data_IF_591833135048
#
_entry.id   IF_591833135048
#
_cell.length_a   1.000
_cell.length_b   1.000
_cell.length_c   1.000
_cell.angle_alpha   90.00
_cell.angle_beta   90.00
_cell.angle_gamma   90.00
#
_symmetry.space_group_name_H-M   'P 1'
#
loop_
_entity.id
_entity.type
_entity.pdbx_description
1 polymer ?
#
# COMPACT_ATOMS: atom_id res chain seq x y z
N UNK A 1 -4.03 12.78 -41.95
CA UNK A 1 -5.36 11.66 -42.01
C UNK A 1 -5.52 11.43 -39.88
N UNK A 2 -6.81 12.43 -40.57
CA UNK A 2 -7.94 12.18 -39.22
C UNK A 2 -8.29 10.83 -38.72
N UNK A 3 -8.17 10.65 -36.98
CA UNK A 3 -8.55 9.91 -36.97
C UNK A 3 -10.24 10.18 -36.30
N UNK A 4 -10.88 10.22 -37.10
CA UNK A 4 -11.95 10.50 -36.18
C UNK A 4 -12.78 9.10 -36.34
N UNK A 5 -13.05 8.86 -35.60
CA UNK A 5 -13.37 7.11 -34.80
C UNK A 5 -13.92 6.79 -33.30
N UNK A 6 -15.36 6.79 -33.48
CA UNK A 6 -16.13 6.54 -32.33
C UNK A 6 -15.84 5.69 -31.51
N UNK A 7 -15.58 6.52 -30.15
CA UNK A 7 -15.05 6.16 -28.47
C UNK A 7 -15.96 5.02 -28.06
N UNK A 8 -16.30 4.39 -28.31
CA UNK A 8 -16.94 3.36 -27.92
C UNK A 8 -16.46 2.81 -26.69
N UNK A 9 -17.78 2.67 -26.00
CA UNK A 9 -17.52 2.60 -24.21
C UNK A 9 -16.79 1.50 -24.14
N UNK A 10 -15.06 1.75 -23.80
CA UNK A 10 -13.76 0.67 -23.78
C UNK A 10 -12.89 1.12 -24.38
N UNK A 11 -13.14 2.21 -25.29
CA UNK A 11 -11.46 2.92 -25.82
C UNK A 11 -10.95 3.50 -24.58
N UNK A 12 -9.60 3.37 -24.46
CA UNK A 12 -8.76 4.06 -23.61
C UNK A 12 -9.15 5.52 -23.60
N UNK A 13 -9.60 5.78 -22.38
CA UNK A 13 -9.64 7.24 -22.57
C UNK A 13 -8.34 8.18 -22.93
N UNK A 14 -8.36 8.93 -23.44
CA UNK A 14 -7.64 9.98 -24.66
C UNK A 14 -5.90 10.10 -23.91
N UNK A 15 -6.35 10.71 -22.46
CA UNK A 15 -4.66 10.18 -21.01
C UNK A 15 -4.56 9.05 -21.04
N UNK A 16 -5.31 8.03 -21.34
CA UNK A 16 -4.58 6.74 -21.41
C UNK A 16 -3.39 6.69 -22.59
N UNK A 17 -3.80 6.75 -24.11
CA UNK A 17 -3.38 7.10 -25.68
C UNK A 17 -2.25 7.57 -25.49
N UNK A 18 -2.20 8.97 -24.68
CA UNK A 18 -1.23 10.04 -25.00
C UNK A 18 -0.18 8.92 -23.88
N UNK A 19 -0.41 8.77 -22.76
CA UNK A 19 0.72 7.82 -21.50
C UNK A 19 1.19 6.95 -22.68
N UNK A 20 0.34 6.01 -23.10
CA UNK A 20 1.33 4.70 -23.92
C UNK A 20 2.10 5.40 -25.16
N UNK A 21 1.45 6.76 -25.59
CA UNK A 21 2.59 7.15 -26.76
C UNK A 21 3.60 7.42 -26.37
N UNK A 22 4.10 8.18 -25.40
CA UNK A 22 4.64 8.59 -24.86
C UNK A 22 5.64 7.72 -24.44
N UNK A 23 5.53 6.89 -23.60
CA UNK A 23 6.06 5.68 -22.90
C UNK A 23 6.98 5.05 -24.42
N UNK A 24 6.33 4.84 -25.53
CA UNK A 24 6.65 4.18 -26.71
C UNK A 24 7.40 4.90 -27.40
N UNK A 25 7.56 6.11 -26.96
CA UNK A 25 8.16 7.08 -27.94
C UNK A 25 9.91 6.75 -27.05
N UNK A 26 9.61 6.41 -25.65
CA UNK A 26 11.11 6.40 -25.23
C UNK A 26 11.90 5.45 -24.72
N UNK A 27 11.64 4.23 -25.91
CA UNK A 27 12.24 3.18 -26.52
C UNK A 27 11.47 2.15 -24.92
N UNK A 28 10.23 2.11 -24.04
CA UNK A 28 10.03 0.86 -23.42
C UNK A 28 8.75 0.79 -23.84
N UNK A 29 8.98 -0.25 -24.21
CA UNK A 29 7.75 -1.17 -24.96
C UNK A 29 7.17 -2.05 -23.45
N UNK A 30 7.48 -2.06 -22.28
CA UNK A 30 7.16 -2.90 -21.09
C UNK A 30 5.29 -2.88 -21.67
N UNK A 31 4.76 -3.54 -21.30
CA UNK A 31 3.29 -3.51 -20.96
C UNK A 31 3.20 -3.81 -19.64
N UNK A 32 3.70 -4.22 -18.93
CA UNK A 32 3.36 -4.59 -17.28
C UNK A 32 3.49 -3.34 -17.01
N UNK A 33 2.10 -3.57 -15.96
CA UNK A 33 1.75 -1.92 -15.14
C UNK A 33 2.84 -1.72 -13.95
N UNK A 34 3.66 -0.82 -13.75
CA UNK A 34 4.52 -0.20 -13.09
C UNK A 34 3.88 -0.31 -11.82
N UNK A 35 5.04 -0.87 -10.81
CA UNK A 35 4.87 -1.05 -9.44
C UNK A 35 4.53 -0.19 -8.87
N UNK A 36 2.87 0.33 -8.58
CA UNK A 36 2.81 1.52 -8.56
C UNK A 36 3.40 1.48 -6.81
N UNK A 37 4.08 2.91 -6.35
CA UNK A 37 4.27 3.06 -5.40
C UNK A 37 2.66 3.17 -4.53
N UNK A 38 3.20 2.44 -3.41
CA UNK A 38 2.22 2.24 -2.19
C UNK A 38 2.52 3.98 -1.50
N UNK A 39 1.56 4.55 -1.07
CA UNK A 39 1.77 5.43 -0.04
C UNK A 39 2.69 5.10 1.52
N UNK A 40 4.12 5.14 1.53
CA UNK A 40 4.17 4.71 2.60
C UNK A 40 3.78 5.86 3.96
N UNK A 41 3.20 5.18 4.50
CA UNK A 41 2.54 5.68 5.68
C UNK A 41 4.34 5.73 6.57
N UNK A 42 4.41 6.97 6.73
CA UNK A 42 5.51 7.06 7.83
C UNK A 42 5.06 7.62 9.00
N UNK A 43 5.34 6.22 9.43
CA UNK A 43 5.08 5.96 11.50
C UNK A 43 6.23 5.20 11.44
N UNK A 44 7.09 5.49 12.43
CA UNK A 44 8.18 4.24 12.60
C UNK A 44 7.83 3.22 13.01
N UNK A 45 8.40 2.24 12.52
CA UNK A 45 8.20 0.81 12.23
C UNK A 45 8.96 0.55 13.61
N UNK A 46 10.33 1.15 13.87
CA UNK A 46 11.18 0.55 15.32
C UNK A 46 10.52 1.29 16.52
N UNK A 47 9.87 2.31 16.66
CA UNK A 47 9.10 2.88 17.53
C UNK A 47 8.05 1.71 17.83
N UNK A 48 6.80 1.28 16.84
CA UNK A 48 5.88 0.00 16.87
C UNK A 48 6.73 -0.90 17.35
N UNK A 49 7.54 -1.18 16.90
CA UNK A 49 8.58 -2.38 17.22
C UNK A 49 9.25 -2.66 19.04
N UNK A 50 9.68 -1.14 19.30
CA UNK A 50 10.08 -0.87 20.55
C UNK A 50 8.70 -0.92 21.93
N UNK A 51 7.35 -0.44 21.63
CA UNK A 51 6.36 -0.72 22.37
C UNK A 51 5.95 -2.05 22.25
N UNK A 52 5.73 -2.50 21.19
CA UNK A 52 5.13 -4.57 20.76
C UNK A 52 5.92 -5.06 22.02
N UNK A 53 7.76 -4.84 21.73
CA UNK A 53 8.80 -6.08 22.67
C UNK A 53 8.75 -4.99 24.16
N UNK A 54 8.18 -3.91 24.82
CA UNK A 54 8.56 -3.31 25.86
C UNK A 54 6.83 -4.27 26.76
N UNK A 55 6.06 -4.70 25.82
CA UNK A 55 4.72 -5.25 26.08
C UNK A 55 4.14 -5.89 25.40
N UNK A 56 4.27 -7.07 25.44
CA UNK A 56 3.70 -8.39 24.28
C UNK A 56 1.83 -8.78 24.97
N UNK A 57 1.50 -7.58 25.97
CA UNK A 57 -0.02 -7.94 25.77
C UNK A 57 -0.40 -7.21 25.88
N UNK A 58 -0.01 -5.71 25.47
CA UNK A 58 -0.88 -4.79 24.77
C UNK A 58 -1.73 -5.00 23.54
N UNK A 59 -2.87 -4.85 23.67
CA UNK A 59 -3.43 -4.77 22.46
C UNK A 59 -3.49 -3.75 21.55
N UNK A 60 -3.98 -4.51 19.76
CA UNK A 60 -3.95 -3.71 18.60
C UNK A 60 -4.62 -1.89 19.09
N UNK A 61 -5.61 -1.87 19.90
CA UNK A 61 -6.09 -1.18 19.84
C UNK A 61 -5.54 0.31 21.04
N UNK A 62 -4.88 -0.54 22.14
CA UNK A 62 -4.27 0.21 22.84
C UNK A 62 -2.94 1.05 22.09
N UNK A 63 -2.25 0.25 21.11
CA UNK A 63 -1.23 0.53 20.17
C UNK A 63 -1.79 1.77 19.41
N UNK A 64 -2.80 1.33 19.02
CA UNK A 64 -3.05 2.93 17.96
C UNK A 64 -3.63 3.36 18.68
N UNK A 65 -4.18 4.09 19.76
CA UNK A 65 -4.44 5.06 20.57
C UNK A 65 -3.03 5.42 21.04
N UNK A 66 -1.74 4.88 21.50
CA UNK A 66 -0.76 5.02 21.74
C UNK A 66 0.04 6.03 20.57
N UNK A 67 0.11 5.49 19.41
CA UNK A 67 0.89 5.80 18.25
C UNK A 67 -0.09 6.83 17.28
N UNK A 68 -1.18 7.09 17.52
CA UNK A 68 -1.98 8.26 17.32
C UNK A 68 -3.06 7.78 16.11
N UNK A 69 -2.71 6.53 16.34
CA UNK A 69 -3.24 6.23 14.79
C UNK A 69 -4.71 6.18 14.97
N UNK A 70 -5.80 6.49 14.18
CA UNK A 70 -6.97 6.25 14.64
C UNK A 70 -7.46 4.81 13.98
N UNK A 71 -6.82 3.91 13.15
CA UNK A 71 -7.28 2.51 12.41
C UNK A 71 -6.43 1.61 13.32
N UNK A 72 -7.10 0.69 13.64
CA UNK A 72 -6.72 -0.42 14.28
C UNK A 72 -5.91 -1.19 13.42
N UNK A 73 -6.56 -1.28 11.56
CA UNK A 73 -6.20 -2.15 10.84
C UNK A 73 -4.80 -1.66 10.44
N UNK A 74 -4.64 -0.51 10.54
CA UNK A 74 -3.21 0.20 10.37
C UNK A 74 -1.94 -0.61 11.19
N UNK A 75 -2.45 -0.59 12.29
CA UNK A 75 -1.20 -1.06 13.51
C UNK A 75 -1.18 -2.74 13.08
N UNK A 76 -2.22 -3.18 12.39
CA UNK A 76 -2.47 -4.58 11.95
C UNK A 76 -1.52 -5.25 11.08
N UNK A 77 -1.55 -4.06 10.14
CA UNK A 77 -0.59 -4.21 8.54
C UNK A 77 0.63 -3.40 8.82
N UNK A 78 0.92 -3.03 9.99
CA UNK A 78 2.55 -2.96 10.03
C UNK A 78 2.96 -3.62 11.26
N UNK A 79 2.21 -4.37 12.07
CA UNK A 79 3.05 -5.82 12.64
C UNK A 79 3.11 -6.96 12.04
N UNK A 80 2.18 -7.07 11.02
CA UNK A 80 2.71 -7.94 9.54
C UNK A 80 3.99 -7.60 8.83
N UNK A 81 4.04 -6.53 8.98
CA UNK A 81 5.03 -5.68 7.75
C UNK A 81 6.79 -6.23 8.30
N UNK A 82 6.38 -5.97 10.21
CA UNK A 82 7.91 -6.18 10.88
C UNK A 82 7.55 -7.65 11.29
N UNK A 83 6.99 -8.28 11.13
CA UNK A 83 7.24 -10.05 11.77
C UNK A 83 6.44 -10.23 12.64
N UNK A 84 5.60 -9.34 12.87
CA UNK A 84 5.09 -9.46 14.45
C UNK A 84 3.88 -9.81 14.34
N UNK A 85 3.46 -11.76 15.20
CA UNK A 85 2.17 -12.41 15.30
C UNK A 85 1.65 -12.41 16.12
N UNK A 86 0.33 -12.25 16.68
CA UNK A 86 -0.20 -12.58 17.77
C UNK A 86 -0.25 -14.04 18.04
N UNK A 87 0.56 -14.70 18.86
CA UNK A 87 0.58 -15.25 19.30
C UNK A 87 -0.82 -16.23 20.50
N UNK A 88 -1.93 -16.54 19.40
CA UNK A 88 -3.27 -16.96 20.50
C UNK A 88 -2.45 -18.05 21.66
N UNK A 89 -1.46 -17.93 22.69
CA UNK A 89 -0.75 -18.87 23.23
C UNK A 89 -1.96 -19.10 24.64
N UNK A 90 -2.41 -20.75 24.48
CA UNK A 90 -2.72 -21.77 25.29
C UNK A 90 -3.05 -21.08 26.42
N UNK A 91 -4.10 -21.08 26.82
CA UNK A 91 -4.62 -21.66 28.27
C UNK A 91 -4.09 -23.07 28.58
N UNK A 92 -3.01 -23.25 29.52
CA UNK A 92 -2.99 -24.28 30.25
C UNK A 92 -3.20 -24.35 31.67
#
# INVERSE_FOLDING_TARGET
MSIEGSLQEGCPLRCTIHKWHTKFTSDDYSIENEDRARRSMELDLDVLRSHVEADTYQTTRELAVTLGETETETVIRRLKSIGKVRKLGLMS
#
